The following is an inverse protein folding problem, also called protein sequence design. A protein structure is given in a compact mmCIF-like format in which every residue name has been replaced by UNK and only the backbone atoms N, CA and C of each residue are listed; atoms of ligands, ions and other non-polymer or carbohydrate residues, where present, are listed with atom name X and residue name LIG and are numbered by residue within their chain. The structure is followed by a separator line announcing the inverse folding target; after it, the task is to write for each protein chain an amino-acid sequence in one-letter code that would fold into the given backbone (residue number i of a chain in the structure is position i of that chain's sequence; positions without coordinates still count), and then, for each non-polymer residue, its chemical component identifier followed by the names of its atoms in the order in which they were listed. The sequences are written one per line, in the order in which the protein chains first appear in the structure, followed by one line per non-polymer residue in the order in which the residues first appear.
data_IF_956715338791
#
_entry.id   IF_956715338791
#
_cell.length_a   1.000
_cell.length_b   1.000
_cell.length_c   1.000
_cell.angle_alpha   90.00
_cell.angle_beta   90.00
_cell.angle_gamma   90.00
#
_symmetry.space_group_name_H-M   'P 1'
#
loop_
_entity.id
_entity.type
_entity.pdbx_description
1 polymer ?
#
# COMPACT_ATOMS: atom_id res chain seq x y z
N UNK A 1 6.64 7.87 -11.47
CA UNK A 1 7.40 6.79 -11.22
C UNK A 1 8.40 7.15 -12.21
N UNK A 2 10.09 7.11 -11.73
CA UNK A 2 11.20 6.99 -11.75
C UNK A 2 11.24 6.37 -13.64
N UNK A 3 11.69 7.11 -14.40
CA UNK A 3 11.51 6.51 -15.89
C UNK A 3 13.13 5.83 -16.25
N UNK A 4 12.88 4.29 -16.66
CA UNK A 4 14.22 3.23 -16.53
C UNK A 4 14.93 3.93 -17.68
N UNK A 5 15.86 4.05 -17.81
CA UNK A 5 17.41 4.36 -18.32
C UNK A 5 17.46 3.43 -19.68
N UNK A 6 17.77 4.05 -20.84
CA UNK A 6 18.28 3.41 -22.24
C UNK A 6 19.54 4.07 -22.14
N UNK A 7 20.64 3.02 -22.26
CA UNK A 7 21.98 3.30 -21.98
C UNK A 7 22.82 3.14 -23.21
N UNK A 8 22.90 3.87 -23.75
CA UNK A 8 23.97 3.94 -25.39
C UNK A 8 25.77 4.11 -25.05
N UNK A 9 26.51 3.56 -25.35
CA UNK A 9 27.83 3.36 -25.21
C UNK A 9 28.46 3.31 -26.87
N UNK A 10 29.31 4.11 -27.25
CA UNK A 10 29.82 4.22 -28.39
C UNK A 10 31.30 5.07 -28.50
N UNK A 11 32.51 4.98 -28.96
CA UNK A 11 33.45 5.90 -28.56
C UNK A 11 33.56 6.69 -29.97
N UNK A 12 32.69 6.43 -30.57
CA UNK A 12 32.30 7.63 -32.30
C UNK A 12 31.38 7.92 -31.69
N UNK A 13 32.13 9.66 -31.02
CA UNK A 13 30.71 10.92 -30.50
C UNK A 13 29.67 11.22 -31.75
N UNK A 14 29.84 10.68 -33.25
CA UNK A 14 28.98 10.98 -34.48
C UNK A 14 27.93 10.15 -34.76
N UNK A 15 28.58 8.93 -33.65
CA UNK A 15 27.64 7.26 -33.88
C UNK A 15 26.45 7.70 -32.78
N UNK A 16 27.14 8.03 -31.69
CA UNK A 16 26.20 8.51 -30.33
C UNK A 16 25.23 9.33 -30.43
N UNK A 17 25.73 10.48 -30.73
CA UNK A 17 24.52 11.53 -31.38
C UNK A 17 23.73 11.38 -31.63
N UNK A 18 23.76 10.42 -33.01
CA UNK A 18 22.98 9.70 -33.78
C UNK A 18 22.11 9.06 -33.27
N UNK A 19 22.30 7.81 -32.55
CA UNK A 19 21.65 6.80 -31.85
C UNK A 19 21.01 7.42 -30.54
N UNK A 20 21.71 8.72 -29.77
CA UNK A 20 21.22 8.99 -28.96
C UNK A 20 19.86 10.04 -29.35
N UNK A 21 20.00 10.97 -30.58
CA UNK A 21 18.70 11.68 -31.32
C UNK A 21 17.41 10.93 -31.36
N UNK A 22 17.78 9.45 -31.99
CA UNK A 22 17.25 8.20 -32.44
C UNK A 22 16.31 7.94 -31.39
N UNK A 23 16.98 7.27 -30.31
CA UNK A 23 16.31 6.99 -29.41
C UNK A 23 15.41 8.30 -27.98
N UNK A 24 15.60 9.45 -28.27
CA UNK A 24 15.14 10.36 -27.30
C UNK A 24 13.84 10.88 -28.30
N UNK A 25 13.75 10.98 -29.74
CA UNK A 25 12.78 11.10 -30.79
C UNK A 25 11.53 9.76 -30.51
N UNK A 26 12.12 8.78 -30.27
CA UNK A 26 10.72 7.48 -29.75
C UNK A 26 10.62 7.11 -28.40
N UNK A 27 11.21 7.17 -27.54
CA UNK A 27 11.60 6.55 -26.07
C UNK A 27 11.28 7.70 -24.99
N UNK A 28 11.77 8.99 -25.73
CA UNK A 28 11.68 9.88 -24.48
C UNK A 28 10.37 10.33 -23.58
N UNK A 29 9.53 10.16 -24.19
CA UNK A 29 8.02 9.80 -22.92
C UNK A 29 8.36 9.29 -21.82
N UNK A 30 8.84 7.76 -22.55
CA UNK A 30 8.57 6.67 -20.84
C UNK A 30 9.90 6.35 -20.37
N UNK A 31 11.52 6.36 -21.32
CA UNK A 31 12.57 6.56 -20.94
C UNK A 31 13.46 7.30 -20.30
N UNK A 32 14.22 7.31 -19.86
CA UNK A 32 15.76 8.62 -20.07
C UNK A 32 16.92 7.81 -20.59
N UNK A 33 17.30 8.74 -21.65
CA UNK A 33 18.41 8.06 -22.28
C UNK A 33 19.53 8.71 -22.02
N UNK A 34 20.40 7.98 -21.55
CA UNK A 34 22.08 8.00 -20.95
C UNK A 34 23.12 7.92 -22.33
N UNK A 35 24.24 8.66 -21.84
CA UNK A 35 25.14 8.43 -22.84
C UNK A 35 26.78 8.07 -22.23
N UNK A 36 27.25 7.53 -22.65
CA UNK A 36 28.88 7.03 -22.09
C UNK A 36 29.75 6.69 -23.73
N UNK A 37 31.08 7.76 -23.87
CA UNK A 37 31.77 8.14 -24.64
C UNK A 37 32.67 6.92 -25.13
N UNK A 38 32.81 6.15 -23.37
CA UNK A 38 33.78 4.89 -23.59
C UNK A 38 32.66 3.76 -22.42
N UNK A 39 33.61 2.57 -22.39
CA UNK A 39 33.27 1.58 -21.70
C UNK A 39 33.62 1.77 -19.80
N UNK A 40 34.72 2.20 -19.69
CA UNK A 40 34.87 2.67 -18.38
C UNK A 40 34.15 4.05 -17.82
N UNK A 41 33.67 4.38 -18.79
CA UNK A 41 32.35 5.72 -18.34
C UNK A 41 31.53 5.06 -18.08
N UNK A 42 30.67 4.39 -18.76
CA UNK A 42 29.20 3.59 -19.09
C UNK A 42 29.53 2.71 -17.27
N UNK A 43 30.30 1.65 -17.35
CA UNK A 43 30.58 1.47 -15.80
C UNK A 43 30.34 1.88 -14.95
N UNK A 44 31.19 3.29 -15.00
CA UNK A 44 31.33 4.29 -13.65
C UNK A 44 29.54 4.62 -13.55
N UNK A 45 28.93 5.07 -14.45
CA UNK A 45 27.61 5.51 -14.92
C UNK A 45 26.51 4.38 -14.09
N UNK A 46 27.09 3.23 -14.48
CA UNK A 46 26.09 1.93 -14.45
C UNK A 46 25.90 1.77 -12.31
N UNK A 47 27.18 2.09 -11.65
CA UNK A 47 27.13 2.24 -10.44
C UNK A 47 26.43 3.22 -9.81
N UNK A 48 27.10 4.40 -10.46
CA UNK A 48 25.86 5.41 -9.86
C UNK A 48 24.70 5.48 -9.97
N UNK A 49 23.83 4.80 -10.92
CA UNK A 49 22.41 4.52 -11.34
C UNK A 49 22.00 3.28 -10.06
N UNK A 50 22.95 2.42 -9.96
CA UNK A 50 22.81 1.45 -9.00
C UNK A 50 22.90 1.88 -7.63
N UNK A 51 23.56 2.92 -7.03
CA UNK A 51 23.45 3.40 -5.75
C UNK A 51 22.38 4.29 -5.66
N UNK A 52 22.11 4.70 -6.59
CA UNK A 52 20.10 5.19 -6.73
C UNK A 52 18.71 4.41 -6.86
N UNK A 53 19.66 3.22 -7.18
CA UNK A 53 18.43 2.19 -7.53
C UNK A 53 17.58 2.45 -8.48
N UNK A 54 17.99 2.87 -9.63
CA UNK A 54 17.21 3.46 -10.88
C UNK A 54 17.55 2.38 -12.04
N UNK A 55 16.31 1.92 -12.93
CA UNK A 55 16.36 0.95 -13.48
C UNK A 55 16.97 1.13 -14.56
N UNK A 56 17.70 0.26 -15.47
CA UNK A 56 18.39 0.07 -16.75
C UNK A 56 17.73 -0.98 -17.17
N UNK A 57 16.90 -0.65 -18.85
CA UNK A 57 15.71 -1.21 -19.33
C UNK A 57 16.36 -1.89 -20.32
N UNK A 58 18.03 -1.46 -21.02
CA UNK A 58 18.08 -1.73 -22.59
C UNK A 58 19.48 -1.17 -22.21
N UNK A 59 20.55 -1.26 -22.46
CA UNK A 59 22.15 -1.47 -23.03
C UNK A 59 22.53 -1.12 -24.50
N UNK A 60 22.15 0.02 -25.33
CA UNK A 60 23.16 -0.34 -26.75
C UNK A 60 24.65 0.25 -26.36
N UNK A 61 25.50 -1.02 -27.37
CA UNK A 61 27.00 -0.89 -27.40
C UNK A 61 27.78 -1.03 -28.22
N UNK A 62 28.73 -0.24 -28.45
CA UNK A 62 29.15 -0.55 -29.55
C UNK A 62 30.08 -1.68 -29.54
N UNK A 63 30.43 -2.72 -30.51
CA UNK A 63 31.59 -3.61 -30.49
C UNK A 63 32.86 -3.19 -30.48
N UNK A 64 33.64 -1.93 -31.08
CA UNK A 64 34.72 -1.72 -31.64
C UNK A 64 35.22 -0.77 -30.30
N UNK A 65 35.26 -0.43 -29.30
CA UNK A 65 35.83 0.66 -28.49
C UNK A 65 36.88 0.48 -27.91
N UNK A 66 37.98 1.40 -27.70
CA UNK A 66 39.17 1.81 -26.93
C UNK A 66 38.97 0.65 -25.79
N UNK A 67 40.23 -0.06 -25.55
CA UNK A 67 40.46 -0.50 -24.22
C UNK A 67 39.34 -1.49 -23.42
N UNK A 68 38.13 -1.49 -24.00
CA UNK A 68 37.69 -2.25 -23.56
C UNK A 68 35.95 -2.29 -24.61
N UNK A 69 36.13 -3.73 -25.47
CA UNK A 69 35.29 -3.66 -26.30
C UNK A 69 33.53 -3.86 -25.82
N UNK A 70 32.86 -3.72 -26.51
CA UNK A 70 31.40 -4.21 -26.06
C UNK A 70 30.89 -5.45 -25.14
N UNK A 71 31.64 -6.42 -25.46
CA UNK A 71 31.14 -7.97 -25.03
C UNK A 71 31.80 -7.73 -23.71
N UNK A 72 33.11 -7.23 -23.63
CA UNK A 72 33.45 -7.30 -22.14
C UNK A 72 33.29 -6.19 -21.37
N UNK A 73 32.60 -5.31 -21.79
CA UNK A 73 31.46 -4.28 -21.02
C UNK A 73 30.02 -4.68 -20.85
N UNK A 74 29.56 -5.62 -21.55
CA UNK A 74 28.07 -6.15 -21.55
C UNK A 74 28.41 -7.08 -20.17
N UNK A 75 29.55 -7.93 -20.33
CA UNK A 75 29.83 -8.99 -19.33
C UNK A 75 30.42 -8.18 -17.41
N UNK A 76 30.46 -7.17 -17.79
CA UNK A 76 30.71 -5.92 -16.38
C UNK A 76 29.57 -6.16 -15.66
N UNK A 77 28.63 -5.15 -17.11
CA UNK A 77 27.15 -4.59 -16.83
C UNK A 77 26.45 -5.46 -16.44
N UNK A 78 26.32 -6.91 -16.87
CA UNK A 78 25.51 -7.60 -15.74
C UNK A 78 25.76 -7.94 -14.66
N UNK A 79 26.97 -7.94 -14.01
CA UNK A 79 26.65 -7.90 -12.18
C UNK A 79 25.97 -6.71 -11.84
N UNK A 80 26.23 -5.31 -12.71
CA UNK A 80 24.81 -4.27 -12.00
C UNK A 80 23.48 -4.76 -12.22
N UNK A 81 23.25 -4.96 -13.19
CA UNK A 81 21.33 -5.24 -14.21
C UNK A 81 21.39 -5.83 -14.38
N UNK A 82 21.08 -7.55 -14.47
CA UNK A 82 21.12 -8.90 -14.76
C UNK A 82 20.02 -8.80 -15.85
N UNK A 83 18.76 -8.08 -15.00
CA UNK A 83 17.71 -7.78 -16.58
C UNK A 83 17.55 -7.06 -17.70
N UNK A 84 18.53 -6.13 -17.57
CA UNK A 84 18.74 -5.23 -18.71
C UNK A 84 18.81 -5.94 -19.76
N UNK A 85 18.00 -5.83 -20.67
CA UNK A 85 18.12 -5.88 -22.14
C UNK A 85 19.79 -5.47 -23.10
N UNK A 86 20.15 -6.63 -23.62
CA UNK A 86 21.76 -5.70 -24.05
C UNK A 86 21.32 -6.39 -25.82
N UNK A 87 21.66 -4.50 -26.54
CA UNK A 87 22.06 -5.13 -27.89
C UNK A 87 23.53 -4.58 -27.96
N UNK A 88 24.02 -5.24 -28.88
CA UNK A 88 25.34 -5.10 -29.37
C UNK A 88 25.13 -4.57 -31.18
N UNK A 89 26.26 -2.83 -31.14
CA UNK A 89 26.12 -2.74 -32.73
C UNK A 89 27.47 -2.64 -33.06
N UNK A 90 27.13 -3.33 -34.07
CA UNK A 90 28.21 -3.61 -34.79
C UNK A 90 28.45 -3.68 -36.04
N UNK A 91 29.64 -3.77 -37.26
CA UNK A 91 29.79 -3.46 -38.86
C UNK A 91 29.33 -4.45 -39.17
N UNK A 92 29.70 -4.66 -40.38
CA UNK A 92 29.43 -6.16 -41.39
C UNK A 92 30.59 -6.99 -41.31
N UNK A 93 31.33 -6.83 -40.69
CA UNK A 93 33.14 -7.54 -40.54
C UNK A 93 32.71 -8.39 -38.94
N UNK A 94 32.18 -8.42 -38.43
CA UNK A 94 32.12 -8.69 -37.02
C UNK A 94 31.03 -9.78 -36.59
N UNK A 95 30.39 -10.76 -37.41
CA UNK A 95 29.04 -11.38 -37.13
C UNK A 95 29.42 -13.02 -36.71
N UNK A 96 30.77 -13.23 -36.30
CA UNK A 96 31.88 -14.53 -35.57
C UNK A 96 31.76 -13.89 -34.18
N UNK A 97 32.18 -12.72 -33.92
CA UNK A 97 32.23 -11.88 -32.29
C UNK A 97 30.89 -11.60 -31.88
N UNK A 98 29.65 -11.43 -32.50
CA UNK A 98 28.37 -11.48 -32.40
C UNK A 98 27.93 -13.02 -31.95
N UNK A 99 28.46 -14.07 -32.76
CA UNK A 99 27.53 -15.21 -32.16
C UNK A 99 28.26 -15.52 -31.34
N UNK A 100 29.68 -15.46 -30.59
CA UNK A 100 30.23 -15.68 -29.49
C UNK A 100 29.68 -14.77 -28.28
N UNK A 101 29.53 -13.45 -28.59
CA UNK A 101 28.61 -12.55 -27.26
C UNK A 101 27.30 -13.50 -27.53
N UNK A 102 26.79 -13.96 -27.78
CA UNK A 102 24.92 -14.74 -27.87
C UNK A 102 25.50 -15.51 -26.65
N UNK A 103 26.41 -16.40 -27.22
CA UNK A 103 26.86 -17.91 -26.22
C UNK A 103 27.45 -17.48 -24.70
N UNK A 104 28.47 -16.57 -24.90
CA UNK A 104 29.24 -16.57 -23.74
C UNK A 104 28.23 -14.83 -22.56
N UNK A 105 27.53 -13.97 -22.63
CA UNK A 105 26.82 -13.12 -22.68
C UNK A 105 25.90 -12.74 -22.50
N UNK A 106 24.99 -13.83 -23.49
CA UNK A 106 23.42 -13.87 -23.13
C UNK A 106 23.14 -12.35 -23.64
N UNK A 107 23.40 -12.15 -24.91
CA UNK A 107 23.26 -10.78 -25.57
C UNK A 107 21.67 -11.00 -26.35
N UNK A 108 20.66 -10.24 -25.99
CA UNK A 108 19.41 -10.36 -26.98
C UNK A 108 19.52 -9.64 -27.96
N UNK A 109 20.12 -8.94 -28.70
CA UNK A 109 20.57 -8.81 -29.82
C UNK A 109 21.61 -8.12 -30.72
N UNK A 110 21.92 -7.99 -31.54
CA UNK A 110 23.13 -6.95 -32.33
C UNK A 110 22.02 -6.15 -33.28
N UNK A 111 22.87 -5.35 -33.54
CA UNK A 111 22.49 -4.01 -34.41
C UNK A 111 23.57 -4.16 -35.68
N UNK A 112 23.47 -3.63 -36.85
CA UNK A 112 24.33 -3.02 -38.05
C UNK A 112 24.24 -1.55 -38.08
N UNK A 113 25.28 -1.25 -38.14
CA UNK A 113 25.26 -0.11 -38.67
C UNK A 113 25.83 0.47 -39.74
N UNK A 114 25.36 1.09 -40.71
CA UNK A 114 23.94 2.65 -40.14
C UNK A 114 22.79 1.79 -40.19
N UNK A 115 21.92 2.19 -39.01
CA UNK A 115 20.88 1.45 -38.95
C UNK A 115 19.44 2.43 -39.91
N UNK A 116 19.82 3.08 -40.47
CA UNK A 116 18.70 4.39 -41.11
C UNK A 116 18.31 3.44 -42.77
N UNK A 117 16.83 3.63 -42.29
CA UNK A 117 16.20 4.53 -41.41
C UNK A 117 15.75 3.78 -40.09
N UNK A 118 15.57 4.45 -39.00
CA UNK A 118 15.45 3.99 -37.59
C UNK A 118 14.18 3.29 -37.71
N UNK A 119 13.32 3.46 -38.24
CA UNK A 119 11.46 3.14 -38.39
C UNK A 119 11.87 1.86 -38.60
N UNK A 120 12.61 1.40 -39.64
CA UNK A 120 12.86 0.28 -40.18
C UNK A 120 13.88 -0.83 -39.13
N UNK A 121 15.14 -0.45 -38.92
CA UNK A 121 15.76 -1.06 -38.76
C UNK A 121 16.31 -1.22 -36.88
N UNK A 122 15.91 0.04 -36.45
CA UNK A 122 16.23 -0.08 -34.93
C UNK A 122 14.87 -0.17 -33.71
N UNK A 123 13.79 0.76 -34.19
CA UNK A 123 12.65 0.74 -33.22
C UNK A 123 11.62 -0.58 -33.11
N UNK A 124 11.87 -1.38 -34.31
CA UNK A 124 11.01 -2.55 -34.21
C UNK A 124 11.70 -3.58 -33.10
N UNK A 125 13.03 -4.28 -33.32
CA UNK A 125 13.81 -4.78 -32.88
C UNK A 125 13.86 -4.08 -30.66
N UNK A 126 14.41 -2.40 -30.91
CA UNK A 126 13.89 -2.35 -29.44
C UNK A 126 12.84 -2.31 -29.04
N UNK A 127 11.72 -2.22 -29.40
CA UNK A 127 10.33 -2.24 -29.26
C UNK A 127 9.67 -3.86 -28.29
N UNK A 128 10.40 -4.64 -28.93
CA UNK A 128 10.24 -6.11 -29.04
C UNK A 128 11.21 -6.35 -27.33
N UNK A 129 12.23 -5.91 -27.54
CA UNK A 129 13.38 -5.92 -26.50
C UNK A 129 12.74 -5.21 -25.10
N UNK A 130 12.40 -4.51 -25.41
CA UNK A 130 11.71 -3.14 -24.02
C UNK A 130 10.26 -3.68 -24.04
N UNK A 131 9.33 -4.01 -24.53
CA UNK A 131 7.92 -4.72 -24.25
C UNK A 131 8.36 -5.85 -23.48
N UNK A 132 9.40 -7.30 -23.57
CA UNK A 132 9.51 -8.24 -22.68
C UNK A 132 10.47 -7.66 -21.69
N UNK A 133 11.21 -6.41 -21.69
CA UNK A 133 11.48 -6.06 -20.00
C UNK A 133 10.70 -5.66 -19.69
N UNK A 134 10.05 -4.69 -19.87
CA UNK A 134 8.32 -4.27 -19.38
C UNK A 134 7.71 -5.13 -18.85
N UNK A 135 7.52 -6.70 -19.82
CA UNK A 135 6.67 -7.81 -18.93
C UNK A 135 7.55 -8.38 -17.78
N UNK A 136 8.60 -8.41 -17.77
CA UNK A 136 9.37 -9.16 -16.45
C UNK A 136 9.81 -7.82 -15.43
N UNK A 137 9.56 -6.95 -15.95
CA UNK A 137 10.08 -5.40 -15.12
C UNK A 137 8.94 -5.46 -13.91
N UNK A 138 9.60 -5.60 -12.57
CA UNK A 138 8.85 -5.13 -11.54
C UNK A 138 9.58 -3.83 -10.67
N UNK A 139 9.04 -2.45 -10.76
CA UNK A 139 9.92 -1.43 -10.22
C UNK A 139 10.10 -1.81 -9.12
N UNK A 140 11.31 -1.75 -8.24
CA UNK A 140 11.18 -1.90 -6.78
C UNK A 140 10.46 -1.12 -6.33
N UNK A 141 9.87 -1.46 -5.12
CA UNK A 141 8.56 -0.42 -4.19
C UNK A 141 9.42 0.55 -3.63
N UNK A 142 8.98 1.73 -3.42
CA UNK A 142 9.81 3.12 -2.62
C UNK A 142 8.42 3.37 -1.50
N UNK A 143 8.79 2.71 -0.47
CA UNK A 143 7.79 3.17 0.82
C UNK A 143 8.62 2.56 1.71
N UNK A 144 7.27 1.92 2.49
CA UNK A 144 6.94 1.81 3.64
C UNK A 144 6.89 0.31 3.38
N UNK A 145 7.84 -0.56 3.93
CA UNK A 145 7.40 -2.19 3.75
C UNK A 145 7.03 -2.89 5.00
N UNK A 146 5.60 -3.55 5.11
CA UNK A 146 5.50 -4.35 6.47
C UNK A 146 6.22 -5.62 6.21
N UNK A 147 6.71 -6.55 6.90
CA UNK A 147 6.47 -7.85 6.91
C UNK A 147 6.04 -7.92 7.98
N UNK A 148 5.06 -9.42 8.03
CA UNK A 148 4.11 -9.60 8.79
C UNK A 148 3.16 -10.92 7.96
N UNK A 149 2.57 -11.04 8.99
CA UNK A 149 1.47 -12.95 8.76
C UNK A 149 0.15 -12.25 9.01
N UNK A 150 -0.67 -12.84 7.99
CA UNK A 150 -2.51 -12.58 8.38
C UNK A 150 -2.89 -13.19 9.76
N UNK A 151 -1.56 -13.79 10.93
CA UNK A 151 -2.14 -14.29 12.10
C UNK A 151 -1.51 -13.87 12.80
N UNK A 152 -1.33 -12.60 12.62
CA UNK A 152 -0.71 -11.83 13.76
C UNK A 152 -1.85 -10.70 14.19
N UNK A 153 -2.29 -10.53 15.12
CA UNK A 153 -2.91 -9.05 15.74
C UNK A 153 -2.23 -8.18 15.12
N UNK A 154 -1.15 -7.90 15.87
CA UNK A 154 -0.25 -6.81 15.90
C UNK A 154 -0.03 -6.49 14.06
N UNK A 155 0.10 -7.42 13.23
CA UNK A 155 0.31 -7.28 12.23
C UNK A 155 -0.81 -6.39 11.17
N UNK A 156 -1.88 -7.06 11.62
CA UNK A 156 -3.80 -6.44 11.28
C UNK A 156 -3.47 -4.86 11.90
N UNK A 157 -3.47 -5.07 12.96
CA UNK A 157 -3.21 -3.05 13.48
C UNK A 157 -2.35 -2.30 13.29
N UNK A 158 -0.72 -3.00 12.96
CA UNK A 158 -0.18 -2.45 11.58
C UNK A 158 -0.58 -1.83 10.83
N UNK A 159 -0.97 -2.33 9.98
CA UNK A 159 -1.47 -2.65 8.40
C UNK A 159 -2.98 -1.40 8.92
N UNK A 160 -3.86 -1.75 9.41
CA UNK A 160 -5.18 -1.01 9.60
C UNK A 160 -4.52 0.21 10.03
N UNK A 161 -3.37 0.50 10.39
CA UNK A 161 -3.30 1.98 11.55
C UNK A 161 -2.50 2.72 9.76
N UNK A 162 -1.96 1.66 9.57
CA UNK A 162 -1.28 3.07 8.10
C UNK A 162 -2.22 3.03 7.12
N UNK A 163 -3.01 1.79 7.02
CA UNK A 163 -4.32 2.34 5.87
C UNK A 163 -5.19 3.41 6.35
N UNK A 164 -5.43 3.55 7.31
CA UNK A 164 -6.29 4.33 7.81
C UNK A 164 -5.58 5.77 8.20
N UNK A 165 -4.98 5.75 8.17
CA UNK A 165 -4.11 7.04 8.00
C UNK A 165 -3.51 7.67 6.57
N UNK A 166 -3.97 6.99 6.02
CA UNK A 166 -3.51 6.48 4.10
C UNK A 166 -1.77 7.01 3.65
N UNK A 167 -1.06 6.11 4.94
CA UNK A 167 0.08 6.18 4.54
C UNK A 167 0.84 4.63 3.99
N UNK A 168 1.29 4.93 2.21
CA UNK A 168 1.10 3.61 1.44
C UNK A 168 2.44 3.00 1.74
N UNK A 169 2.17 1.69 1.80
CA UNK A 169 2.57 0.47 2.14
C UNK A 169 2.98 -0.52 0.90
N UNK A 170 3.96 -1.29 1.31
CA UNK A 170 3.71 -2.30 0.69
C UNK A 170 4.23 -3.86 1.76
N UNK A 171 2.73 -4.92 2.03
CA UNK A 171 2.69 -6.06 2.91
C UNK A 171 3.57 -6.84 1.71
N UNK A 172 4.53 -7.63 2.72
CA UNK A 172 5.25 -8.84 2.52
C UNK A 172 4.86 -9.89 3.46
N UNK A 173 4.44 -10.57 3.23
CA UNK A 173 4.54 -12.21 3.94
C UNK A 173 4.97 -12.91 4.32
N UNK A 174 5.25 -13.52 5.33
CA UNK A 174 6.85 -14.07 5.89
C UNK A 174 6.33 -15.41 5.55
N UNK A 175 4.81 -15.27 5.09
CA UNK A 175 4.72 -17.35 5.24
C UNK A 175 5.39 -17.82 4.05
N UNK A 176 5.16 -16.51 2.69
CA UNK A 176 5.61 -16.71 1.51
C UNK A 176 7.41 -16.55 1.26
N UNK A 177 8.21 -16.50 2.69
CA UNK A 177 9.66 -16.79 2.83
C UNK A 177 10.05 -18.08 1.86
N UNK A 178 9.54 -18.80 1.90
CA UNK A 178 10.38 -20.07 0.57
C UNK A 178 10.17 -19.81 -0.79
N UNK A 179 9.09 -18.95 -1.36
CA UNK A 179 8.89 -18.52 -2.37
C UNK A 179 9.17 -17.21 -3.27
N UNK A 180 9.09 -16.36 -2.19
CA UNK A 180 9.60 -14.87 -2.70
C UNK A 180 10.87 -14.59 -2.34
N UNK A 181 11.16 -14.27 -3.74
CA UNK A 181 13.00 -13.60 -3.08
C UNK A 181 12.76 -12.61 -2.67
N UNK A 182 12.31 -11.83 -2.72
CA UNK A 182 12.02 -10.12 -2.52
C UNK A 182 12.23 -10.39 -1.18
N UNK A 183 10.76 -10.49 -0.75
CA UNK A 183 11.27 -10.82 0.88
C UNK A 183 12.86 -11.07 1.70
N UNK A 184 13.32 -12.58 0.91
CA UNK A 184 14.10 -12.60 1.94
C UNK A 184 15.43 -11.87 1.45
N UNK A 185 15.40 -11.16 0.32
CA UNK A 185 16.30 -10.27 -0.20
C UNK A 185 16.85 -8.93 0.91
N UNK A 186 15.60 -8.06 0.94
CA UNK A 186 14.90 -7.30 1.83
C UNK A 186 15.27 -7.79 3.46
N UNK A 187 14.78 -9.09 3.62
CA UNK A 187 14.89 -9.89 5.41
C UNK A 187 16.66 -10.03 5.89
N UNK A 188 17.32 -10.42 4.58
CA UNK A 188 18.48 -10.48 5.16
C UNK A 188 19.12 -9.11 4.86
N UNK A 189 19.11 -8.36 4.29
CA UNK A 189 19.78 -6.77 3.79
C UNK A 189 19.47 -6.06 5.46
N UNK A 190 18.14 -6.10 6.07
CA UNK A 190 17.44 -5.77 7.29
C UNK A 190 17.86 -6.31 8.65
N UNK A 191 18.75 -7.83 8.00
CA UNK A 191 19.07 -8.50 9.31
C UNK A 191 17.44 -9.39 9.92
N UNK A 192 16.90 -9.29 9.38
CA UNK A 192 15.68 -9.75 10.23
C UNK A 192 15.29 -11.62 9.68
N UNK A 193 15.30 -12.31 10.77
CA UNK A 193 15.59 -13.63 11.03
C UNK A 193 13.95 -14.42 10.42
N UNK A 194 13.96 -15.33 9.88
CA UNK A 194 12.45 -15.52 9.41
C UNK A 194 11.69 -16.16 10.65
N UNK A 195 12.05 -16.21 12.02
CA UNK A 195 11.50 -16.60 12.97
C UNK A 195 11.45 -14.85 14.27
N UNK A 196 11.83 -13.80 13.66
CA UNK A 196 12.04 -12.30 14.22
C UNK A 196 10.20 -12.09 14.29
N UNK A 197 10.58 -11.57 15.54
CA UNK A 197 8.65 -10.98 16.19
C UNK A 197 8.27 -9.86 15.36
N UNK A 198 6.80 -10.11 14.72
CA UNK A 198 6.21 -9.31 14.13
C UNK A 198 5.39 -8.45 14.17
N UNK A 199 4.71 -7.48 13.86
CA UNK A 199 5.32 -7.08 12.46
C UNK A 199 6.82 -6.37 12.76
N UNK A 200 7.76 -6.75 10.85
CA UNK A 200 8.74 -5.58 10.77
C UNK A 200 8.24 -4.89 10.00
N UNK A 201 8.57 -3.56 10.20
CA UNK A 201 8.42 -2.14 9.56
C UNK A 201 9.89 -1.53 9.00
N UNK A 202 10.21 -1.76 7.86
CA UNK A 202 10.94 -0.71 6.76
C UNK A 202 10.71 0.05 6.29
N UNK A 203 11.24 1.64 6.72
CA UNK A 203 10.89 3.06 6.31
C UNK A 203 12.10 2.86 5.39
N UNK A 204 11.95 4.10 4.49
CA UNK A 204 12.15 4.57 3.64
C UNK A 204 13.92 5.15 3.45
N UNK A 205 13.82 5.84 5.01
CA UNK A 205 15.03 5.50 5.14
C UNK A 205 16.46 5.06 5.91
N UNK A 206 15.52 3.32 5.63
CA UNK A 206 16.20 1.81 5.98
C UNK A 206 16.13 1.17 7.72
N UNK A 207 15.61 2.70 8.02
CA UNK A 207 15.44 2.24 9.61
C UNK A 207 14.59 1.19 9.69
N UNK A 208 14.44 0.37 11.15
CA UNK A 208 13.89 -0.77 11.46
C UNK A 208 13.02 -0.74 12.51
N UNK A 209 12.07 -0.95 12.44
CA UNK A 209 10.71 -1.36 13.41
C UNK A 209 10.17 -2.52 14.22
N UNK A 210 10.83 -3.51 15.22
CA UNK A 210 10.44 -4.57 15.31
C UNK A 210 9.26 -4.85 16.43
N UNK A 211 8.14 -5.06 16.13
CA UNK A 211 6.75 -5.50 16.86
C UNK A 211 6.47 -4.42 17.16
N UNK A 212 6.46 -2.69 16.67
CA UNK A 212 6.33 -1.15 17.11
C UNK A 212 4.71 -0.99 17.56
N UNK A 213 4.54 -0.64 18.51
CA UNK A 213 3.07 0.18 18.53
C UNK A 213 2.74 1.32 18.18
N UNK A 214 1.51 1.61 17.65
CA UNK A 214 0.92 2.54 17.07
C UNK A 214 1.69 3.44 17.08
N UNK A 215 1.99 4.25 18.59
CA UNK A 215 2.88 5.18 18.79
C UNK A 215 4.26 5.55 18.38
N UNK A 216 5.20 4.79 18.25
CA UNK A 216 5.99 4.24 17.76
C UNK A 216 6.39 4.81 16.31
N UNK A 217 5.02 4.24 15.56
CA UNK A 217 5.19 4.30 13.54
C UNK A 217 4.91 5.74 14.03
N UNK A 218 3.81 6.26 14.71
CA UNK A 218 3.17 7.39 14.29
C UNK A 218 4.60 8.79 15.14
N UNK A 219 4.92 8.64 15.68
CA UNK A 219 7.05 9.25 15.62
C UNK A 219 7.26 9.26 14.68
N UNK A 220 8.13 8.13 14.51
CA UNK A 220 8.58 7.78 13.08
C UNK A 220 8.37 8.22 11.91
N UNK A 221 6.56 8.26 12.00
CA UNK A 221 6.38 9.38 10.38
C UNK A 221 6.31 10.71 10.56
N UNK A 222 6.52 11.17 12.00
CA UNK A 222 6.11 12.37 11.89
C UNK A 222 4.96 13.06 12.39
N UNK A 223 3.69 12.41 12.37
CA UNK A 223 2.48 12.41 12.77
C UNK A 223 2.56 13.61 13.81
N UNK A 224 1.59 14.34 13.47
CA UNK A 224 1.04 15.59 14.64
C UNK A 224 0.56 15.01 15.65
N UNK A 225 1.11 14.56 17.11
CA UNK A 225 0.74 13.83 18.17
C UNK A 225 0.68 14.55 19.54
N UNK A 226 0.68 15.84 19.17
CA UNK A 226 0.94 16.84 20.62
C UNK A 226 0.01 18.45 19.85
N UNK A 227 0.07 18.70 20.59
CA UNK A 227 -0.49 19.87 20.52
C UNK A 227 0.14 21.30 20.69
N UNK A 228 -0.28 22.07 19.88
CA UNK A 228 0.94 23.50 19.29
C UNK A 228 0.63 24.43 20.20
N UNK A 229 -0.67 24.49 21.00
CA UNK A 229 -0.86 25.44 22.11
C UNK A 229 -1.58 24.48 23.44
N UNK A 230 -1.45 25.27 24.36
CA UNK A 230 -1.60 24.99 25.28
C UNK A 230 -3.65 25.23 25.78
N UNK A 231 -4.03 26.56 24.91
CA UNK A 231 -5.38 26.99 25.06
C UNK A 231 -6.03 27.17 23.32
N UNK A 232 -7.35 26.05 23.36
CA UNK A 232 -8.13 26.35 22.48
C UNK A 232 -9.53 27.20 22.79
N UNK A 233 -10.53 27.71 21.91
CA UNK A 233 -11.57 27.97 21.71
C UNK A 233 -12.48 26.92 22.03
N UNK A 234 -12.25 26.14 20.98
CA UNK A 234 -13.07 24.75 21.29
C UNK A 234 -12.06 23.31 21.01
N UNK A 235 -11.90 22.21 21.65
CA UNK A 235 -11.55 20.99 21.40
C UNK A 235 -12.87 20.37 21.30
N UNK A 236 -12.10 19.22 20.20
CA UNK A 236 -13.35 18.56 20.06
C UNK A 236 -12.55 16.60 20.03
N UNK A 237 -13.16 16.10 20.65
CA UNK A 237 -12.79 14.53 20.80
C UNK A 237 -13.51 13.50 20.17
N UNK A 238 -12.71 13.36 18.92
CA UNK A 238 -13.49 12.07 18.28
C UNK A 238 -13.00 12.89 16.65
N UNK A 239 -12.73 11.93 16.18
CA UNK A 239 -12.33 12.54 14.28
C UNK A 239 -13.01 11.77 13.21
N UNK A 240 -14.54 11.27 14.04
CA UNK A 240 -15.35 11.07 13.36
C UNK A 240 -16.40 12.18 12.47
N UNK A 241 -16.84 11.50 11.60
CA UNK A 241 -18.05 12.36 10.91
C UNK A 241 -18.69 13.38 11.69
N UNK A 242 -18.96 13.67 12.89
CA UNK A 242 -19.65 14.51 13.94
C UNK A 242 -18.56 15.81 14.44
N UNK A 243 -17.02 15.02 14.74
CA UNK A 243 -15.98 15.70 15.27
C UNK A 243 -15.66 16.45 14.17
N UNK A 244 -15.40 15.55 12.89
CA UNK A 244 -14.50 16.23 11.44
C UNK A 244 -15.89 17.95 11.05
N UNK A 245 -17.16 17.48 11.00
CA UNK A 245 -18.05 18.43 10.46
C UNK A 245 -18.13 19.61 11.81
N UNK A 246 -18.13 18.97 13.36
CA UNK A 246 -17.69 20.34 14.17
C UNK A 246 -16.64 21.27 14.02
N UNK A 247 -15.45 20.38 13.62
CA UNK A 247 -14.10 21.08 13.38
C UNK A 247 -14.24 21.98 12.11
N UNK A 248 -14.92 21.76 11.50
CA UNK A 248 -14.78 22.38 10.03
C UNK A 248 -15.94 23.73 10.37
N UNK A 249 -17.02 23.44 10.84
CA UNK A 249 -17.94 24.80 11.67
C UNK A 249 -17.40 25.35 12.41
N UNK A 250 -16.21 24.91 13.58
CA UNK A 250 -16.16 26.00 14.47
C UNK A 250 -14.73 26.65 13.93
N UNK A 251 -14.17 26.08 13.22
CA UNK A 251 -12.87 26.83 12.67
C UNK A 251 -13.57 27.96 11.45
N UNK A 252 -14.29 27.72 10.85
CA UNK A 252 -14.65 28.47 9.94
C UNK A 252 -15.66 29.78 10.50
N UNK A 253 -16.20 30.13 11.70
CA UNK A 253 -16.36 31.15 12.49
C UNK A 253 -15.51 31.56 13.29
N UNK A 254 -14.55 30.78 12.92
CA UNK A 254 -13.24 32.17 13.93
C UNK A 254 -13.07 31.35 15.20
N UNK A 255 -13.31 29.81 15.68
CA UNK A 255 -12.53 29.60 16.88
C UNK A 255 -11.15 28.91 16.65
N UNK A 256 -10.09 29.20 17.08
CA UNK A 256 -9.12 28.43 17.70
C UNK A 256 -9.46 27.21 17.92
N UNK A 257 -9.45 25.70 16.53
CA UNK A 257 -10.08 24.75 16.99
C UNK A 257 -8.91 23.43 16.70
N UNK A 258 -9.19 22.81 17.55
CA UNK A 258 -7.91 21.53 18.12
C UNK A 258 -9.76 20.30 17.93
N UNK A 259 -8.77 19.41 17.11
CA UNK A 259 -9.30 17.74 17.08
C UNK A 259 -8.81 17.05 17.54
N UNK A 260 -8.81 15.69 18.47
CA UNK A 260 -8.16 15.01 19.26
C UNK A 260 -8.80 13.98 18.50
N UNK A 261 -7.99 12.74 18.00
CA UNK A 261 -8.42 11.26 17.29
C UNK A 261 -7.33 9.70 17.94
N UNK A 262 -7.85 9.34 18.81
CA UNK A 262 -7.07 8.26 18.89
C UNK A 262 -6.71 7.50 18.18
N UNK A 263 -6.85 7.41 16.90
CA UNK A 263 -6.37 6.11 15.83
C UNK A 263 -5.95 7.27 14.70
N UNK A 264 -7.36 7.34 13.56
CA UNK A 264 -7.39 7.89 12.69
C UNK A 264 -8.17 8.23 11.94
N UNK A 265 -8.51 10.32 11.45
CA UNK A 265 -9.78 10.48 10.90
C UNK A 265 -10.92 9.92 9.75
N UNK A 266 -11.72 9.81 10.58
CA UNK A 266 -12.77 8.98 9.64
C UNK A 266 -14.26 8.09 10.90
N UNK A 267 -13.64 7.99 12.00
CA UNK A 267 -13.94 7.06 12.81
C UNK A 267 -14.41 5.57 12.13
N UNK A 268 -16.16 5.12 12.74
CA UNK A 268 -16.66 3.96 11.94
C UNK A 268 -17.01 4.51 10.73
N UNK A 269 -17.42 5.12 9.87
CA UNK A 269 -17.85 5.55 8.83
C UNK A 269 -16.51 5.39 7.66
N UNK A 270 -15.44 5.77 8.05
CA UNK A 270 -14.05 5.64 7.27
C UNK A 270 -13.40 5.09 7.09
N UNK A 271 -14.53 3.49 7.72
CA UNK A 271 -13.93 2.20 7.76
C UNK A 271 -14.99 1.12 6.45
N UNK A 272 -15.97 1.96 6.28
CA UNK A 272 -17.10 1.44 5.14
C UNK A 272 -16.58 1.69 3.53
N UNK A 273 -16.45 0.07 3.22
CA UNK A 273 -16.11 0.19 1.51
C UNK A 273 -17.18 0.93 0.68
N UNK A 274 -18.25 1.20 0.97
CA UNK A 274 -19.08 2.04 0.19
C UNK A 274 -19.87 2.61 0.97
N UNK A 275 -20.62 4.14 0.95
CA UNK A 275 -21.62 4.57 1.57
C UNK A 275 -21.99 5.22 0.17
N UNK A 276 -23.73 5.02 0.14
CA UNK A 276 -24.48 5.31 -0.90
C UNK A 276 -25.54 6.45 -0.12
N UNK A 277 -26.05 6.65 0.94
CA UNK A 277 -27.08 7.16 1.55
C UNK A 277 -26.08 8.29 2.21
N UNK A 278 -25.20 8.81 2.10
CA UNK A 278 -24.86 10.15 2.39
C UNK A 278 -24.84 11.12 1.33
N UNK A 279 -25.66 12.41 2.17
CA UNK A 279 -26.39 13.67 0.95
C UNK A 279 -24.97 14.12 0.24
N UNK A 280 -25.30 14.74 -0.92
CA UNK A 280 -24.21 15.30 -2.16
C UNK A 280 -23.57 14.24 -2.61
N UNK A 281 -23.44 13.27 -2.46
CA UNK A 281 -22.18 12.15 -3.77
C UNK A 281 -23.38 11.08 -4.29
N UNK A 282 -24.28 11.45 -4.95
CA UNK A 282 -24.72 10.89 -5.94
C UNK A 282 -24.40 9.54 -6.59
N UNK A 283 -23.21 9.27 -7.08
CA UNK A 283 -22.43 8.28 -6.90
C UNK A 283 -21.83 7.39 -5.79
N UNK A 284 -21.93 7.72 -4.38
CA UNK A 284 -21.66 7.24 -3.40
C UNK A 284 -20.17 7.65 -3.43
N UNK A 285 -19.36 6.92 -2.54
CA UNK A 285 -18.17 7.01 -1.86
C UNK A 285 -17.81 6.07 -1.13
N UNK A 286 -16.58 5.87 -0.86
CA UNK A 286 -15.92 5.44 0.06
C UNK A 286 -15.93 6.01 1.62
N UNK A 287 -15.85 5.34 2.72
CA UNK A 287 -16.00 6.03 3.86
C UNK A 287 -14.16 6.51 4.38
N UNK A 288 -13.44 5.73 3.12
CA UNK A 288 -12.45 6.68 3.28
C UNK A 288 -11.51 8.05 2.69
N UNK A 289 -12.46 8.13 1.40
CA UNK A 289 -12.63 9.16 0.47
C UNK A 289 -13.81 9.98 1.24
N UNK A 290 -14.80 10.27 2.12
CA UNK A 290 -15.61 10.86 2.73
C UNK A 290 -14.44 11.72 4.03
N UNK A 291 -13.86 10.83 4.80
CA UNK A 291 -12.73 11.47 5.88
C UNK A 291 -11.74 12.11 5.10
N UNK A 292 -11.40 11.84 3.90
CA UNK A 292 -10.34 12.18 2.94
C UNK A 292 -10.51 13.90 3.23
N UNK A 293 -11.65 14.11 2.45
CA UNK A 293 -12.50 15.52 1.95
C UNK A 293 -12.37 16.35 3.40
N UNK A 294 -13.39 15.67 4.00
CA UNK A 294 -13.16 16.34 5.73
C UNK A 294 -12.59 16.29 6.13
N UNK A 295 -11.51 15.71 6.20
CA UNK A 295 -9.61 16.21 6.86
C UNK A 295 -9.48 17.09 5.98
N UNK A 296 -9.16 17.71 4.79
CA UNK A 296 -8.54 18.70 3.87
C UNK A 296 -9.76 19.77 4.37
N UNK A 297 -11.18 19.39 4.36
CA UNK A 297 -11.63 20.79 4.46
C UNK A 297 -11.25 21.09 5.90
N UNK A 298 -11.42 20.71 6.86
CA UNK A 298 -10.96 21.05 8.31
C UNK A 298 -9.72 21.54 8.11
N UNK A 299 -8.51 21.21 7.65
CA UNK A 299 -7.44 22.08 7.49
C UNK A 299 -7.02 23.11 6.50
N UNK A 300 -8.11 23.51 5.58
CA UNK A 300 -8.06 24.75 4.92
C UNK A 300 -8.86 25.51 5.95
N UNK A 301 -9.01 25.13 6.77
CA UNK A 301 -9.74 26.16 8.34
C UNK A 301 -8.34 26.29 9.13
N UNK A 302 -7.37 25.65 8.91
CA UNK A 302 -6.65 25.97 9.92
C UNK A 302 -6.65 25.16 11.30
N UNK A 303 -8.03 24.00 11.02
CA UNK A 303 -8.18 23.07 12.23
C UNK A 303 -6.92 22.48 12.72
N UNK A 304 -6.30 22.39 13.76
CA UNK A 304 -5.27 21.29 14.55
C UNK A 304 -6.00 20.53 14.59
N UNK A 305 -5.31 19.21 13.82
CA UNK A 305 -5.67 17.57 13.93
C UNK A 305 -4.69 17.00 14.27
N UNK A 306 -4.83 16.40 15.86
CA UNK A 306 -4.11 15.39 16.64
C UNK A 306 -4.38 14.01 16.63
N UNK A 307 -3.77 13.58 15.65
CA UNK A 307 -4.02 12.09 15.52
C UNK A 307 -2.49 10.82 15.22
N UNK A 308 -2.19 10.07 15.85
CA UNK A 308 -3.35 9.51 17.14
C UNK A 308 -2.91 10.27 18.28
N UNK A 309 -3.83 10.29 19.10
CA UNK A 309 -4.20 11.03 20.50
C UNK A 309 -5.21 10.09 21.37
N UNK A 310 -5.22 9.73 22.62
CA UNK A 310 -6.11 9.44 23.03
C UNK A 310 -6.63 10.69 24.27
N UNK A 311 -7.65 11.09 24.51
CA UNK A 311 -8.35 11.79 25.54
C UNK A 311 -8.19 10.95 26.99
N UNK A 312 -7.54 10.76 28.09
CA UNK A 312 -7.75 9.98 29.13
C UNK A 312 -8.90 10.44 30.10
N UNK A 313 -9.15 11.67 30.28
CA UNK A 313 -9.43 12.77 31.23
C UNK A 313 -10.02 13.79 30.95
N UNK A 314 -11.17 14.04 31.59
CA UNK A 314 -11.66 15.56 31.75
C UNK A 314 -12.25 16.08 33.15
N UNK A 315 -11.58 17.31 33.39
CA UNK A 315 -11.69 18.11 34.51
C UNK A 315 -12.31 19.61 33.88
N UNK A 316 -13.42 20.10 34.87
CA UNK A 316 -13.39 21.21 35.22
C UNK A 316 -12.84 22.72 35.47
N UNK A 317 -12.22 23.25 35.61
CA UNK A 317 -11.29 24.42 35.80
C UNK A 317 -12.46 25.93 35.62
N UNK A 318 -13.04 26.11 36.83
CA UNK A 318 -13.85 27.14 37.02
C UNK A 318 -14.57 27.42 35.46
N UNK A 319 -14.42 28.21 34.64
CA UNK A 319 -14.92 28.50 33.21
C UNK A 319 -14.40 27.54 32.11
N UNK A 320 -13.09 27.23 32.48
CA UNK A 320 -12.62 26.02 31.37
C UNK A 320 -12.72 24.49 31.09
N UNK A 321 -12.14 24.21 30.18
CA UNK A 321 -12.37 22.57 30.42
C UNK A 321 -10.95 22.08 30.32
N UNK A 322 -10.11 21.26 30.67
CA UNK A 322 -8.83 20.57 30.73
C UNK A 322 -9.26 19.01 30.30
N UNK A 323 -8.82 18.74 29.18
CA UNK A 323 -8.18 17.89 28.25
C UNK A 323 -7.24 16.90 28.95
N UNK A 324 -7.00 15.87 29.72
CA UNK A 324 -6.12 14.98 29.68
C UNK A 324 -5.97 13.95 28.76
N UNK A 325 -4.56 13.94 28.24
CA UNK A 325 -4.26 12.94 26.93
C UNK A 325 -2.97 12.04 26.90
N UNK A 326 -3.19 11.08 26.69
CA UNK A 326 -2.53 9.55 26.96
C UNK A 326 -1.14 9.66 27.47
N UNK A 327 -0.68 10.63 26.80
CA UNK A 327 0.94 10.96 26.71
C UNK A 327 1.00 11.70 28.13
N UNK A 328 0.18 11.62 28.58
CA UNK A 328 0.22 13.15 30.14
C UNK A 328 0.53 14.25 29.73
N UNK A 329 0.07 14.65 28.71
CA UNK A 329 -0.39 16.29 28.10
C UNK A 329 -1.80 16.92 28.61
N UNK A 330 -1.77 17.91 28.74
CA UNK A 330 -2.74 18.37 29.08
C UNK A 330 -4.05 19.99 27.88
N UNK A 331 -4.46 20.19 27.02
CA UNK A 331 -5.07 21.08 26.35
C UNK A 331 -6.29 21.50 27.12
N UNK A 332 -6.20 22.81 27.18
CA UNK A 332 -7.46 23.72 28.12
C UNK A 332 -8.42 24.29 26.88
N UNK A 333 -9.97 24.25 27.19
CA UNK A 333 -10.35 25.20 26.40
C UNK A 333 -11.48 26.06 26.97
N UNK A 334 -12.38 26.60 26.38
CA UNK A 334 -13.79 27.22 26.67
C UNK A 334 -14.78 25.91 26.41
N UNK A 335 -15.14 25.81 25.31
CA UNK A 335 -15.65 24.47 25.04
C UNK A 335 -14.94 23.31 24.36
N UNK A 336 -15.73 22.57 25.31
CA UNK A 336 -15.10 21.18 25.01
C UNK A 336 -16.35 20.02 23.96
N UNK A 337 -16.21 19.94 23.20
CA UNK A 337 -17.35 18.86 22.25
C UNK A 337 -16.97 17.38 22.17
N UNK A 338 -17.71 16.63 22.84
CA UNK A 338 -17.66 15.05 22.87
C UNK A 338 -17.93 14.14 21.65
N UNK A 339 -16.97 13.88 20.81
CA UNK A 339 -17.97 13.01 19.42
C UNK A 339 -17.24 12.12 19.02
N UNK A 340 -16.74 11.35 20.49
CA UNK A 340 -16.55 9.71 20.37
C UNK A 340 -17.29 8.82 19.93
N UNK A 341 -18.37 8.77 19.50
CA UNK A 341 -18.57 8.07 18.03
C UNK A 341 -19.00 6.26 19.35
N UNK A 342 -18.91 5.33 18.46
CA UNK A 342 -19.55 4.13 19.57
C UNK A 342 -18.36 3.13 19.22
N UNK A 343 -17.89 1.80 19.51
CA UNK A 343 -17.61 0.94 19.24
C UNK A 343 -18.29 -0.38 19.17
N UNK A 344 -17.94 -0.74 18.14
CA UNK A 344 -18.73 -2.59 17.90
C UNK A 344 -18.87 -3.30 18.77
N UNK A 345 -19.75 -3.73 18.86
CA UNK A 345 -19.89 -5.14 19.85
C UNK A 345 -19.20 -6.06 19.50
N UNK A 346 -18.01 -6.74 20.43
CA UNK A 346 -17.41 -8.00 19.99
C UNK A 346 -17.80 -8.84 20.10
N UNK A 347 -17.69 -9.87 19.10
CA UNK A 347 -18.58 -11.37 19.70
C UNK A 347 -17.85 -11.92 20.96
N UNK A 348 -18.86 -12.27 21.97
CA UNK A 348 -18.73 -12.62 23.28
C UNK A 348 -18.88 -14.08 23.31
N UNK A 349 -18.19 -15.06 22.51
CA UNK A 349 -18.02 -16.44 22.33
C UNK A 349 -16.74 -17.38 22.70
N UNK A 350 -16.82 -18.16 23.13
CA UNK A 350 -15.38 -18.71 23.75
C UNK A 350 -14.53 -18.77 22.39
N UNK A 351 -13.25 -18.54 22.42
CA UNK A 351 -12.01 -18.49 21.47
C UNK A 351 -11.93 -17.18 20.61
N UNK A 352 -12.89 -16.00 20.86
CA UNK A 352 -13.29 -14.96 20.40
C UNK A 352 -11.95 -14.01 20.09
N UNK A 353 -11.40 -13.57 21.36
CA UNK A 353 -10.38 -12.82 21.81
C UNK A 353 -9.29 -12.98 21.42
N UNK A 354 -8.92 -13.96 21.92
CA UNK A 354 -7.60 -15.09 21.17
C UNK A 354 -6.99 -14.72 19.74
N UNK A 355 -8.62 -15.17 19.29
CA UNK A 355 -8.38 -15.12 17.59
C UNK A 355 -8.54 -13.64 16.80
N UNK A 356 -8.79 -12.91 17.67
CA UNK A 356 -8.99 -11.27 17.40
C UNK A 356 -7.47 -10.96 16.76
N UNK A 357 -7.83 -10.41 15.12
CA UNK A 357 -6.88 -10.22 14.44
C UNK A 357 -6.13 -11.32 14.13
N UNK A 358 -6.23 -12.55 14.30
CA UNK A 358 -5.39 -13.56 13.66
C UNK A 358 -7.03 -14.82 13.17
N UNK A 359 -7.78 -14.24 12.16
CA UNK A 359 -8.86 -14.94 11.52
C UNK A 359 -10.38 -14.04 12.45
N UNK A 360 -10.20 -13.31 12.82
CA UNK A 360 -11.65 -12.71 13.66
C UNK A 360 -11.10 -11.33 13.27
N UNK A 361 -11.90 -10.40 12.84
CA UNK A 361 -11.89 -8.88 12.43
C UNK A 361 -13.14 -8.68 12.90
N UNK A 362 -12.74 -6.77 13.66
CA UNK A 362 -14.49 -6.36 13.57
C UNK A 362 -13.76 -4.83 12.34
N UNK A 363 -15.01 -4.65 12.23
CA UNK A 363 -15.43 -3.21 10.73
C UNK A 363 -15.02 -4.12 9.68
N UNK A 364 -15.08 -3.55 8.69
CA UNK A 364 -15.20 -3.99 6.91
C UNK A 364 -13.67 -4.84 7.12
N UNK A 365 -12.69 -4.99 7.89
CA UNK A 365 -11.42 -5.17 7.59
C UNK A 365 -10.80 -5.12 6.39
N UNK A 366 -10.81 -4.08 5.73
CA UNK A 366 -10.61 -3.84 3.86
C UNK A 366 -9.22 -4.62 3.54
N UNK A 367 -7.93 -4.25 4.90
CA UNK A 367 -6.42 -4.86 4.69
C UNK A 367 -6.71 -6.09 4.44
N UNK A 368 -7.72 -6.85 4.70
CA UNK A 368 -7.75 -8.78 4.57
C UNK A 368 -8.39 -9.26 3.36
N UNK A 369 -9.04 -8.22 2.81
CA UNK A 369 -9.53 -8.80 1.87
C UNK A 369 -9.11 -9.41 0.54
N UNK A 370 -7.61 -8.75 0.29
CA UNK A 370 -6.96 -9.78 -0.86
C UNK A 370 -6.17 -10.97 -0.61
N UNK A 371 -5.87 -10.92 1.18
CA UNK A 371 -5.33 -12.21 1.45
C UNK A 371 -6.27 -13.58 1.91
N UNK A 372 -7.71 -13.35 1.48
CA UNK A 372 -8.81 -13.97 1.67
C UNK A 372 -9.42 -14.41 -0.07
N UNK A 373 -8.25 -14.66 -0.54
CA UNK A 373 -8.88 -14.88 -1.96
C UNK A 373 -8.62 -16.51 -1.75
N UNK A 374 -9.51 -17.20 -2.49
CA UNK A 374 -9.44 -18.80 -2.54
C UNK A 374 -10.35 -19.03 -1.07
N UNK A 375 -10.62 -18.10 0.01
CA UNK A 375 -10.93 -18.83 1.25
C UNK A 375 -12.52 -18.62 1.42
N UNK A 376 -13.12 -19.01 2.32
CA UNK A 376 -14.48 -19.08 2.36
C UNK A 376 -14.84 -17.91 3.89
N UNK A 377 -15.59 -16.76 3.96
CA UNK A 377 -15.63 -15.59 4.52
C UNK A 377 -16.98 -15.81 5.59
N UNK A 378 -16.91 -15.57 6.40
CA UNK A 378 -18.33 -15.76 7.62
C UNK A 378 -18.01 -13.92 7.98
N UNK A 379 -19.52 -13.47 7.37
CA UNK A 379 -19.99 -12.27 8.13
C UNK A 379 -20.84 -12.11 9.45
N UNK A 380 -20.62 -11.63 10.41
CA UNK A 380 -21.58 -11.86 11.44
C UNK A 380 -22.21 -10.44 10.82
N UNK A 381 -23.85 -10.59 11.16
CA UNK A 381 -24.66 -8.87 11.00
C UNK A 381 -25.22 -8.82 9.87
N UNK A 382 -26.72 -7.91 10.72
CA UNK A 382 -27.43 -8.12 9.08
C UNK A 382 -28.09 -6.41 9.27
N UNK A 383 -27.01 -5.51 9.40
CA UNK A 383 -26.95 -4.46 9.07
C UNK A 383 -26.15 -3.59 7.49
N UNK A 384 -26.58 -2.32 7.34
CA UNK A 384 -25.78 -2.03 6.16
C UNK A 384 -23.97 -2.31 6.36
N UNK A 385 -23.26 -1.91 7.21
CA UNK A 385 -21.79 -2.18 7.27
C UNK A 385 -21.76 -3.71 7.46
N UNK A 386 -22.33 -5.30 7.29
CA UNK A 386 -22.60 -5.86 7.27
C UNK A 386 -22.66 -6.41 5.83
N UNK A 387 -23.60 -5.76 5.14
CA UNK A 387 -23.90 -6.30 4.17
C UNK A 387 -22.79 -5.35 2.87
N UNK A 388 -21.96 -4.08 3.80
CA UNK A 388 -21.17 -3.43 2.31
C UNK A 388 -19.83 -4.61 2.83
N UNK A 389 -19.68 -4.86 3.81
CA UNK A 389 -18.60 -6.16 3.74
C UNK A 389 -18.51 -7.60 2.98
N UNK A 390 -19.93 -7.68 2.84
CA UNK A 390 -20.17 -9.07 2.00
C UNK A 390 -20.07 -8.58 1.02
N UNK A 391 -20.59 -7.72 0.33
CA UNK A 391 -20.15 -7.24 -1.37
C UNK A 391 -18.74 -6.75 -1.70
N UNK A 392 -18.11 -6.13 -0.42
CA UNK A 392 -16.82 -5.81 -0.91
C UNK A 392 -16.14 -7.64 -1.20
N UNK A 393 -16.00 -8.11 0.27
CA UNK A 393 -15.18 -9.94 0.60
C UNK A 393 -15.58 -10.68 -0.74
N UNK A 394 -17.14 -10.58 -1.49
CA UNK A 394 -17.42 -11.15 -2.35
C UNK A 394 -16.55 -11.20 -3.52
N UNK A 395 -15.76 -10.03 -4.08
CA UNK A 395 -15.01 -9.66 -5.34
C UNK A 395 -13.50 -10.38 -4.72
N UNK A 396 -13.16 -11.18 -3.98
CA UNK A 396 -12.13 -12.17 -3.58
C UNK A 396 -12.21 -13.14 -3.03
N UNK A 397 -12.84 -13.41 -2.39
CA UNK A 397 -12.98 -14.60 -1.20
C UNK A 397 -14.23 -15.46 -2.50
N UNK A 398 -13.54 -16.90 -2.14
CA UNK A 398 -14.30 -17.71 -2.84
C UNK A 398 -15.94 -17.90 -2.80
N UNK A 399 -16.10 -17.54 -1.53
CA UNK A 399 -17.41 -17.61 -1.16
C UNK A 399 -17.55 -16.68 0.53
N UNK A 400 -18.97 -15.92 0.56
CA UNK A 400 -18.80 -15.00 1.81
C UNK A 400 -20.52 -15.45 2.38
N UNK A 401 -20.70 -15.61 3.16
CA UNK A 401 -21.48 -16.81 4.25
C UNK A 401 -21.63 -15.32 5.47
N UNK A 402 -22.61 -14.76 4.77
CA UNK A 402 -24.03 -14.01 5.86
C UNK A 402 -24.23 -14.70 6.95
N UNK A 403 -23.78 -14.49 8.26
CA UNK A 403 -24.42 -15.00 9.56
C UNK A 403 -25.42 -13.93 10.15
N UNK A 404 -26.80 -14.00 10.25
CA UNK A 404 -27.74 -13.30 10.67
C UNK A 404 -28.93 -13.38 11.96
N UNK A 405 -28.62 -12.89 13.17
CA UNK A 405 -30.02 -13.51 14.23
C UNK A 405 -31.02 -13.49 13.95
N UNK A 406 -31.19 -12.42 13.37
CA UNK A 406 -32.90 -11.70 12.76
C UNK A 406 -33.57 -12.65 11.50
N UNK A 407 -34.78 -12.70 11.14
CA UNK A 407 -35.25 -13.82 10.37
C UNK A 407 -35.06 -13.31 8.65
N UNK A 408 -35.01 -11.89 8.63
CA UNK A 408 -34.48 -11.44 7.63
C UNK A 408 -33.31 -10.39 7.25
N UNK A 409 -32.91 -9.29 6.47
CA UNK A 409 -31.68 -8.76 6.34
C UNK A 409 -32.77 -6.86 6.34
N UNK A 410 -34.00 -6.96 5.95
CA UNK A 410 -35.35 -6.08 5.45
C UNK A 410 -35.25 -4.94 6.95
N UNK A 411 -35.49 -5.88 8.22
CA UNK A 411 -35.38 -5.33 8.93
C UNK A 411 -34.33 -3.63 9.78
N UNK A 412 -32.92 -3.80 9.25
CA UNK A 412 -31.87 -3.44 9.45
C UNK A 412 -31.45 -2.78 8.45
N UNK A 413 -31.34 -3.17 6.94
CA UNK A 413 -30.59 -3.33 5.79
C UNK A 413 -31.03 -2.51 4.80
N UNK A 414 -30.52 -1.44 4.22
CA UNK A 414 -31.00 -1.07 2.62
C UNK A 414 -32.01 -1.61 1.59
N UNK A 415 -32.73 -1.35 1.36
CA UNK A 415 -33.30 -2.26 0.57
C UNK A 415 -32.70 -2.38 -0.64
N UNK A 416 -31.92 -1.45 -1.54
CA UNK A 416 -30.76 -1.27 -2.50
C UNK A 416 -30.00 -3.07 -2.47
N UNK A 417 -29.32 -2.70 -0.90
CA UNK A 417 -28.03 -3.58 -0.70
C UNK A 417 -28.96 -4.83 -0.88
N UNK A 418 -30.02 -4.70 0.01
CA UNK A 418 -30.49 -6.33 0.07
C UNK A 418 -30.34 -7.22 -1.31
N UNK A 419 -30.86 -6.48 -2.52
CA UNK A 419 -31.10 -6.64 -3.51
C UNK A 419 -29.90 -7.18 -4.47
N UNK A 420 -28.89 -6.04 -4.42
CA UNK A 420 -27.20 -6.50 -4.78
C UNK A 420 -26.83 -7.72 -4.06
N UNK A 421 -27.17 -8.22 -2.43
CA UNK A 421 -26.61 -9.23 -1.99
C UNK A 421 -27.31 -10.20 -2.78
N UNK A 422 -28.71 -10.72 -2.97
CA UNK A 422 -29.09 -11.31 -3.74
C UNK A 422 -29.18 -11.91 -5.20
N UNK A 423 -28.51 -10.92 -5.86
CA UNK A 423 -28.22 -10.93 -7.15
C UNK A 423 -26.63 -11.07 -7.48
N UNK A 424 -25.54 -11.77 -5.72
CA UNK A 424 -24.28 -12.23 -6.05
C UNK A 424 -24.52 -13.33 -5.98
N UNK A 425 -23.96 -14.11 -6.83
CA UNK A 425 -23.79 -15.73 -7.12
C UNK A 425 -22.86 -16.38 -5.74
N UNK A 426 -22.09 -15.91 -5.07
CA UNK A 426 -21.13 -16.37 -4.02
C UNK A 426 -21.14 -15.65 -2.65
N UNK A 427 -22.49 -15.14 -2.29
CA UNK A 427 -22.94 -14.48 -1.31
C UNK A 427 -23.70 -15.72 -0.67
N UNK A 428 -24.07 -16.18 0.26
CA UNK A 428 -24.75 -17.20 0.93
C UNK A 428 -25.40 -16.34 2.41
N UNK A 429 -26.95 -16.35 2.30
CA UNK A 429 -27.44 -15.98 3.49
C UNK A 429 -28.16 -16.84 4.65
N UNK A 430 -27.29 -16.70 5.78
CA UNK A 430 -28.06 -17.31 7.23
C UNK A 430 -28.82 -17.18 8.13
N UNK A 431 -30.28 -16.94 7.89
CA UNK A 431 -30.59 -16.21 8.63
C UNK A 431 -31.15 -16.95 10.29
N UNK A 432 -31.21 -16.68 10.93
CA UNK A 432 -31.79 -17.11 12.03
C UNK A 432 -30.59 -18.10 12.95
N UNK A 433 -29.20 -17.12 12.42
CA UNK A 433 -27.88 -17.86 12.66
C UNK A 433 -26.83 -17.42 13.67
N UNK A 434 -26.26 -17.86 14.51
CA UNK A 434 -25.51 -16.62 15.32
C UNK A 434 -24.22 -17.84 15.72
N UNK A 435 -23.09 -17.08 15.49
CA UNK A 435 -22.08 -17.83 15.92
C UNK A 435 -21.90 -17.77 17.53
N UNK A 436 -21.67 -19.32 18.49
CA UNK A 436 -21.67 -19.72 19.34
C UNK A 436 -20.18 -20.07 20.11
N UNK A 437 -19.56 -20.54 19.20
CA UNK A 437 -17.53 -20.81 19.79
C UNK A 437 -16.94 -20.45 18.47
N UNK A 438 -15.85 -20.35 18.46
CA UNK A 438 -14.52 -20.51 17.68
C UNK A 438 -13.43 -21.11 17.92
N UNK A 439 -12.94 -21.72 16.96
CA UNK A 439 -11.68 -22.60 16.93
C UNK A 439 -10.38 -22.83 16.13
N UNK A 440 -9.36 -22.89 16.93
CA UNK A 440 -8.26 -23.14 16.26
C UNK A 440 -6.82 -22.86 17.67
N UNK A 441 -5.42 -22.66 16.93
CA UNK A 441 -4.49 -22.31 18.73
C UNK A 441 -3.84 -21.34 17.63
N UNK A 442 -3.59 -20.93 16.78
CA UNK A 442 -2.84 -19.69 16.19
C UNK A 442 -3.75 -18.66 15.82
N UNK A 443 -4.82 -19.33 14.81
CA UNK A 443 -5.44 -18.70 13.98
C UNK A 443 -6.76 -19.11 13.89
N UNK A 444 -7.98 -18.78 13.37
CA UNK A 444 -9.00 -19.06 13.39
C UNK A 444 -9.63 -20.10 12.23
N UNK A 445 -9.66 -21.47 12.45
CA UNK A 445 -9.92 -22.61 12.05
C UNK A 445 -11.05 -22.92 11.47
N UNK A 446 -11.98 -23.18 12.59
CA UNK A 446 -13.62 -23.41 12.57
C UNK A 446 -14.61 -22.30 13.48
N UNK A 447 -15.54 -22.04 13.37
CA UNK A 447 -16.90 -21.79 13.85
C UNK A 447 -18.29 -22.27 14.02
N UNK A 448 -18.20 -23.01 15.59
CA UNK A 448 -19.22 -23.54 15.96
C UNK A 448 -20.46 -22.46 15.55
N UNK A 449 -21.60 -22.71 14.51
CA UNK A 449 -22.66 -21.82 14.86
C UNK A 449 -24.44 -22.15 15.07
N UNK A 450 -25.14 -22.03 15.86
CA UNK A 450 -26.55 -22.32 16.22
C UNK A 450 -27.35 -21.54 15.52
N UNK A 451 -28.34 -22.72 14.85
CA UNK A 451 -29.24 -22.38 13.74
C UNK A 451 -30.60 -22.39 14.57
N UNK A 452 -31.40 -21.05 14.42
CA UNK A 452 -32.74 -21.02 15.29
C UNK A 452 -33.43 -21.75 14.42
N UNK A 453 -33.78 -22.00 13.42
CA UNK A 453 -34.63 -23.11 12.52
C UNK A 453 -34.04 -24.43 12.25
N UNK A 454 -33.36 -25.19 12.79
CA UNK A 454 -33.09 -26.66 13.10
C UNK A 454 -32.83 -27.24 14.09
N UNK A 455 -32.74 -26.05 15.36
CA UNK A 455 -32.39 -26.31 16.69
C UNK A 455 -30.94 -27.33 17.43
N UNK A 456 -30.50 -27.42 16.61
CA UNK A 456 -29.08 -27.78 16.20
C UNK A 456 -27.79 -26.64 15.89
#
# INVERSE_FOLDING_TARGET
MIKPVLMTVDDDAQVLRAIERDLRRHYAENYRVIRAGSGSEGLELLRQLQLRNEPVALMLVDQRMPDMNGVEFLQKAIEFYPEAKRTLLTAYADTDAAIRAINDVHINNYLLKPWAPAEQNLYPVLDDLLGDWQSDFHPPFQGIRVIGTRWSPNSHQTRDFLARNRIPYQWLDIEQWSTNAELRRLAEAANIAKDAELPVIIFEDGSVLTRPDTSHIAAKLGLGTKALAEFYDLVIVGGGPGGLAAAVYGASEGLKTVMIEREAPGGQAGMSSRIENYLGFPEGLSGAQLAQRAVAQAKRFDVEIIAPQEAVGLRADSQYRVLKLADGGEVSCQALMIATGVQWRKLDVPGAERLYGAGIYYGAAMTEAMSCKDEVVYVVGGANSAGQAAMHFSRYAREVVMLVRGPSLSATMSDYLIRQIQSTGNIRLETGTQVVEVHGDKHLEQISISCGTTGT
#
